data_IF_266392973194
#
_entry.id   IF_266392973194
#
_cell.length_a   1.000
_cell.length_b   1.000
_cell.length_c   1.000
_cell.angle_alpha   90.00
_cell.angle_beta   90.00
_cell.angle_gamma   90.00
#
_symmetry.space_group_name_H-M   'P 1'
#
loop_
_entity.id
_entity.type
_entity.pdbx_description
1 polymer ?
#
# COMPACT_ATOMS: atom_id res chain seq x y z
N UNK A 1 28.26 22.84 -1.18
CA UNK A 1 27.88 22.17 -0.08
C UNK A 1 26.61 21.14 -0.75
N UNK A 2 27.27 19.90 -1.68
CA UNK A 2 26.20 19.21 -2.05
C UNK A 2 26.19 17.97 -1.13
N UNK A 3 25.05 18.17 -0.42
CA UNK A 3 24.89 16.79 0.37
C UNK A 3 24.02 15.70 -0.45
N UNK A 4 24.65 14.84 -0.69
CA UNK A 4 23.83 13.54 -1.51
C UNK A 4 23.37 13.08 -0.47
N UNK A 5 21.92 13.29 -0.65
CA UNK A 5 20.75 12.33 0.01
C UNK A 5 20.76 10.94 -0.70
N UNK A 6 21.69 10.52 -0.69
CA UNK A 6 21.40 8.98 -1.61
C UNK A 6 20.43 7.92 -1.12
N UNK A 7 19.43 8.01 -1.00
CA UNK A 7 18.21 7.18 -0.81
C UNK A 7 17.81 7.15 1.03
N UNK A 8 17.11 8.02 1.17
CA UNK A 8 17.06 7.93 2.50
C UNK A 8 15.72 6.68 2.58
N UNK A 9 15.96 5.50 3.42
CA UNK A 9 15.16 4.04 3.48
C UNK A 9 14.33 4.39 4.42
N UNK A 10 12.92 4.84 4.30
CA UNK A 10 11.87 4.61 4.99
C UNK A 10 11.89 2.91 5.39
N UNK A 11 12.07 2.61 6.77
CA UNK A 11 11.58 1.38 7.06
C UNK A 11 10.19 1.16 7.78
N UNK A 12 9.27 0.36 7.34
CA UNK A 12 7.89 0.12 7.65
C UNK A 12 7.93 -0.80 8.87
N UNK A 13 7.62 -0.26 9.76
CA UNK A 13 7.42 -0.77 11.36
C UNK A 13 5.90 -1.30 11.56
N UNK A 14 4.64 -0.65 11.06
CA UNK A 14 3.72 -1.15 11.46
C UNK A 14 2.38 -1.16 10.26
N UNK A 15 1.93 -1.54 9.82
CA UNK A 15 0.79 -1.01 9.18
C UNK A 15 -0.60 -1.58 9.68
N UNK A 16 -1.45 -0.54 9.77
CA UNK A 16 -2.41 -0.18 9.71
C UNK A 16 -3.83 0.05 8.92
N UNK A 17 -5.01 -0.55 8.64
CA UNK A 17 -5.69 -1.04 7.73
C UNK A 17 -7.23 -0.15 8.14
N UNK A 18 -8.31 0.38 7.91
CA UNK A 18 -9.41 0.93 7.72
C UNK A 18 -10.18 2.00 7.99
N UNK A 19 -11.44 1.73 8.08
CA UNK A 19 -12.33 3.52 7.41
C UNK A 19 -11.51 4.31 8.48
N UNK A 20 -11.11 4.14 9.63
CA UNK A 20 -10.63 5.34 10.60
C UNK A 20 -9.16 5.76 10.31
N UNK A 21 -8.61 5.23 9.11
CA UNK A 21 -7.37 5.95 8.40
C UNK A 21 -7.88 7.16 7.36
N UNK A 22 -7.02 8.26 7.98
CA UNK A 22 -7.35 9.22 7.11
C UNK A 22 -6.91 9.42 5.44
N UNK A 23 -7.80 9.20 4.78
CA UNK A 23 -7.52 9.03 3.22
C UNK A 23 -7.66 10.17 2.26
N UNK A 24 -8.67 11.33 2.78
CA UNK A 24 -9.41 12.40 2.27
C UNK A 24 -7.70 13.07 1.64
N UNK A 25 -8.36 13.86 0.26
CA UNK A 25 -7.14 14.75 -0.63
C UNK A 25 -6.10 14.03 -1.05
N UNK A 26 -6.05 12.07 -0.95
CA UNK A 26 -4.88 11.26 -2.02
C UNK A 26 -5.53 11.43 -3.37
N UNK A 27 -4.46 11.52 -4.18
CA UNK A 27 -4.38 11.57 -5.29
C UNK A 27 -3.63 10.54 -6.19
N UNK A 28 -3.50 9.80 -7.52
CA UNK A 28 -2.89 9.29 -7.85
C UNK A 28 -1.38 9.30 -7.86
N UNK A 29 -0.55 7.96 -7.17
CA UNK A 29 0.80 8.30 -7.08
C UNK A 29 1.56 6.82 -7.99
N UNK A 30 0.70 5.95 -7.77
CA UNK A 30 1.00 5.17 -9.23
C UNK A 30 0.03 3.60 -9.23
N UNK A 31 0.96 2.25 -9.45
CA UNK A 31 -0.09 1.42 -9.73
C UNK A 31 0.81 0.64 -8.91
N UNK A 32 -0.23 -1.16 -8.17
CA UNK A 32 0.17 -2.26 -8.13
C UNK A 32 -0.55 -3.27 -9.09
N UNK A 33 0.38 -4.22 -9.94
CA UNK A 33 -0.29 -4.92 -10.80
C UNK A 33 -0.56 -6.05 -9.31
N UNK A 34 -1.33 -7.11 -9.20
CA UNK A 34 -1.33 -7.87 -8.38
C UNK A 34 -2.91 -8.19 -8.27
N UNK A 35 -3.25 -9.39 -7.96
CA UNK A 35 -4.58 -10.01 -7.08
C UNK A 35 -5.01 -9.47 -6.00
N UNK A 36 -6.72 -9.30 -6.15
CA UNK A 36 -7.40 -9.06 -5.03
C UNK A 36 -6.82 -9.85 -3.80
N UNK A 37 -6.73 -11.04 -3.78
CA UNK A 37 -6.11 -12.12 -2.75
C UNK A 37 -4.85 -11.58 -2.42
N UNK A 38 -3.69 -11.23 -2.96
CA UNK A 38 -2.87 -10.65 -2.74
C UNK A 38 -2.78 -9.57 -1.87
N UNK A 39 -3.73 -8.65 -2.18
CA UNK A 39 -3.64 -7.63 -1.55
C UNK A 39 -4.44 -7.97 0.16
N UNK A 40 -5.48 -8.63 -0.54
CA UNK A 40 -6.40 -9.35 1.23
C UNK A 40 -5.15 -9.54 2.03
N UNK A 41 -4.53 -10.51 1.56
CA UNK A 41 -3.11 -11.51 2.83
C UNK A 41 -2.10 -10.04 2.92
N UNK A 42 -1.91 -9.28 2.35
CA UNK A 42 -0.91 -8.02 2.85
C UNK A 42 -1.63 -7.25 3.70
N UNK A 43 -3.06 -6.82 3.44
CA UNK A 43 -3.44 -5.73 4.43
C UNK A 43 -4.92 -6.32 4.86
N UNK A 44 -5.23 -7.29 5.14
CA UNK A 44 -6.56 -7.44 5.14
C UNK A 44 -7.62 -7.24 4.47
N UNK A 45 -8.86 -7.21 4.71
CA UNK A 45 -10.34 -7.08 4.41
C UNK A 45 -10.36 -5.48 4.06
N UNK A 46 -10.77 -5.41 2.34
CA UNK A 46 -10.79 -3.93 2.02
C UNK A 46 -12.13 -3.15 3.01
N UNK A 47 -12.00 -1.96 2.91
CA UNK A 47 -12.76 -1.05 3.38
C UNK A 47 -14.46 -0.74 2.34
N UNK A 48 -15.22 -2.08 2.55
CA UNK A 48 -16.51 -2.20 1.83
C UNK A 48 -17.07 -1.33 1.89
N UNK A 49 -16.94 -0.04 0.99
CA UNK A 49 -18.14 0.85 0.58
C UNK A 49 -17.36 0.95 -0.84
N UNK A 50 -18.31 0.31 -1.65
CA UNK A 50 -18.54 0.40 -3.32
C UNK A 50 -18.96 2.27 -3.35
N UNK A 51 -18.43 3.00 -4.18
CA UNK A 51 -18.13 4.14 -4.80
C UNK A 51 -18.59 4.60 -5.99
N UNK A 52 -18.85 5.96 -6.49
CA UNK A 52 -19.40 5.93 -7.37
C UNK A 52 -18.38 5.35 -8.66
N UNK A 53 -17.21 5.33 -8.45
CA UNK A 53 -16.25 5.25 -9.42
C UNK A 53 -15.10 3.81 -8.51
N UNK A 54 -15.03 3.43 -7.86
CA UNK A 54 -13.98 2.65 -7.44
C UNK A 54 -15.14 1.02 -6.55
N UNK A 55 -14.80 0.04 -6.84
CA UNK A 55 -15.99 -1.07 -6.32
C UNK A 55 -15.22 -1.72 -5.12
N UNK A 56 -13.90 -1.03 -4.47
CA UNK A 56 -13.33 -1.98 -4.05
C UNK A 56 -11.96 -0.91 -3.40
N UNK A 57 -11.59 -0.79 -2.15
CA UNK A 57 -10.39 0.19 -1.74
C UNK A 57 -10.46 0.08 -0.46
N UNK A 58 -8.53 -0.07 0.13
CA UNK A 58 -8.11 -0.22 0.99
C UNK A 58 -7.94 1.37 1.62
N UNK A 59 -8.32 1.90 3.00
CA UNK A 59 -6.99 2.79 3.59
C UNK A 59 -5.94 2.56 4.60
N UNK A 60 -4.68 2.87 3.86
CA UNK A 60 -3.68 2.05 4.72
C UNK A 60 -2.85 3.40 5.23
N UNK A 61 -2.45 3.40 6.55
CA UNK A 61 -1.53 3.73 7.24
C UNK A 61 -0.02 2.96 7.38
N UNK A 62 0.71 3.61 7.11
CA UNK A 62 2.11 3.25 7.26
C UNK A 62 2.90 3.51 8.42
N UNK A 63 3.13 3.69 9.70
CA UNK A 63 3.82 4.07 10.66
C UNK A 63 5.34 3.72 9.87
N UNK A 64 6.23 4.23 9.83
CA UNK A 64 7.47 4.52 9.17
C UNK A 64 8.46 4.84 10.17
N UNK A 65 9.77 4.82 10.09
CA UNK A 65 10.75 5.03 10.22
C UNK A 65 11.59 5.84 9.81
N UNK A 66 12.61 7.10 10.16
CA UNK A 66 13.03 7.79 9.43
C UNK A 66 14.57 8.05 10.82
N UNK A 67 15.98 7.88 9.94
CA UNK A 67 17.07 8.16 10.81
C UNK A 67 16.81 9.68 11.59
N UNK A 68 16.88 10.54 10.59
CA UNK A 68 16.47 12.01 10.36
C UNK A 68 15.15 12.36 11.09
N UNK A 69 13.82 12.28 10.60
CA UNK A 69 12.64 12.43 11.29
C UNK A 69 12.13 11.53 12.51
N UNK A 70 12.34 10.07 12.62
CA UNK A 70 11.90 9.08 13.80
C UNK A 70 10.87 8.44 13.08
N UNK A 71 9.66 8.41 13.93
CA UNK A 71 8.53 7.53 13.73
C UNK A 71 7.46 8.76 13.48
N UNK A 72 6.62 8.16 12.17
CA UNK A 72 5.72 9.11 11.88
C UNK A 72 4.97 8.36 10.77
N UNK A 73 3.55 8.79 10.66
CA UNK A 73 2.28 8.28 9.81
C UNK A 73 2.65 8.30 8.37
N UNK A 74 2.67 7.45 7.14
CA UNK A 74 2.33 7.73 5.72
C UNK A 74 1.09 6.76 5.56
N UNK A 75 0.64 7.88 4.49
CA UNK A 75 -1.06 7.45 4.30
C UNK A 75 -1.00 6.63 2.41
N UNK A 76 -1.67 5.66 2.51
CA UNK A 76 -2.26 5.13 1.39
C UNK A 76 -3.55 5.00 0.88
N UNK A 77 -3.78 4.74 -0.16
CA UNK A 77 -5.12 3.94 -0.67
C UNK A 77 -4.67 3.00 -1.88
N UNK A 78 -5.52 2.25 -2.07
CA UNK A 78 -5.28 0.68 -2.86
C UNK A 78 -6.96 0.98 -3.58
N UNK A 79 -6.83 0.88 -4.51
CA UNK A 79 -8.26 1.10 -5.32
C UNK A 79 -8.40 0.50 -6.48
N UNK A 80 -9.56 -0.35 -7.35
CA UNK A 80 -10.52 -0.52 -8.45
C UNK A 80 -10.50 0.70 -9.05
N UNK A 81 -10.58 1.16 -10.74
CA UNK A 81 -10.84 2.80 -10.70
C UNK A 81 -11.42 2.72 -12.06
N UNK A 82 -13.07 2.90 -12.08
CA UNK A 82 -14.32 2.43 -13.21
C UNK A 82 -14.36 1.21 -13.79
N UNK A 83 -14.84 0.33 -12.93
CA UNK A 83 -15.00 -1.26 -13.15
C UNK A 83 -16.16 -1.52 -12.93
N UNK A 84 -16.83 -2.08 -13.49
CA UNK A 84 -17.68 -2.57 -13.59
C UNK A 84 -18.35 -3.54 -11.74
N UNK A 85 -17.18 -4.06 -11.71
CA UNK A 85 -16.98 -5.43 -10.66
C UNK A 85 -15.75 -5.20 -10.19
N UNK A 86 -15.39 -5.78 -8.88
CA UNK A 86 -13.91 -5.51 -8.38
C UNK A 86 -13.63 -6.98 -9.04
N UNK A 87 -12.51 -6.56 -9.11
CA UNK A 87 -11.47 -7.57 -10.01
C UNK A 87 -10.86 -8.42 -9.08
N UNK A 88 -11.18 -9.87 -9.28
CA UNK A 88 -10.37 -10.90 -8.54
C UNK A 88 -9.04 -11.34 -9.09
N UNK A 89 -9.19 -11.09 -10.50
CA UNK A 89 -7.71 -11.56 -11.28
C UNK A 89 -6.41 -10.80 -11.11
N UNK A 90 -5.48 -11.22 -11.62
CA UNK A 90 -4.48 -9.79 -11.94
C UNK A 90 -5.03 -8.47 -12.85
N UNK A 91 -4.78 -7.77 -12.16
CA UNK A 91 -5.31 -6.48 -11.94
C UNK A 91 -4.02 -5.35 -12.11
N UNK A 92 -4.51 -4.27 -12.08
CA UNK A 92 -3.63 -2.71 -12.12
C UNK A 92 -3.90 -1.60 -11.22
N UNK A 93 -4.38 -2.31 -9.87
CA UNK A 93 -4.75 -1.87 -9.15
C UNK A 93 -3.99 -0.32 -8.73
N UNK A 94 -4.70 0.77 -8.53
CA UNK A 94 -4.58 2.43 -8.46
C UNK A 94 -3.97 2.34 -7.05
N UNK A 95 -2.74 2.96 -6.99
CA UNK A 95 -2.30 3.78 -5.34
C UNK A 95 -2.78 4.87 -5.28
N UNK A 96 -2.82 5.29 -4.26
CA UNK A 96 -2.90 7.03 -3.83
C UNK A 96 -2.78 7.31 -2.72
N UNK A 97 -1.81 8.32 -2.83
CA UNK A 97 -1.68 9.09 -1.28
C UNK A 97 -1.02 10.45 -1.65
N UNK A 98 -0.45 11.14 -1.23
CA UNK A 98 -0.11 12.06 -0.55
C UNK A 98 1.29 12.55 -1.37
N UNK A 99 2.25 11.66 -1.53
CA UNK A 99 3.58 11.46 -2.11
C UNK A 99 4.16 10.40 -2.78
N UNK A 100 4.89 10.14 -3.67
CA UNK A 100 4.80 9.15 -4.68
C UNK A 100 5.07 8.06 -3.34
N UNK A 101 6.00 8.27 -2.02
CA UNK A 101 6.09 7.95 -1.23
C UNK A 101 5.19 6.41 -0.72
N UNK A 102 4.20 6.44 -1.18
CA UNK A 102 3.13 5.90 -0.63
C UNK A 102 3.02 4.75 -1.89
N UNK A 103 3.39 5.10 -2.91
CA UNK A 103 3.63 3.48 -3.89
C UNK A 103 4.84 2.79 -3.94
N UNK A 104 5.99 3.27 -3.23
CA UNK A 104 6.79 2.63 -2.93
C UNK A 104 6.74 1.79 -1.60
N UNK A 105 6.17 2.44 -0.42
CA UNK A 105 5.65 1.71 1.17
C UNK A 105 4.93 0.01 0.72
N UNK A 106 3.51 0.79 -0.72
CA UNK A 106 2.55 -0.25 -1.08
C UNK A 106 3.76 -1.91 -2.00
N UNK A 107 4.47 -1.24 -2.64
CA UNK A 107 5.43 -2.15 -3.50
C UNK A 107 6.40 -3.36 -1.95
N UNK A 108 6.86 -2.19 -1.62
CA UNK A 108 7.62 -2.71 0.01
C UNK A 108 6.79 -3.95 0.92
N UNK A 109 5.62 -3.19 0.92
CA UNK A 109 4.84 -4.52 2.06
C UNK A 109 4.72 -5.21 1.20
N UNK A 110 4.31 -5.29 -0.08
CA UNK A 110 3.68 -6.63 -0.55
C UNK A 110 4.98 -7.34 -0.95
N UNK A 111 5.76 -6.97 -1.36
CA UNK A 111 7.21 -7.80 -1.34
C UNK A 111 7.71 -8.72 -0.42
N UNK A 112 7.31 -7.89 1.14
CA UNK A 112 8.01 -7.99 2.60
C UNK A 112 7.07 -9.52 2.89
N UNK A 113 5.55 -8.84 2.78
CA UNK A 113 4.63 -10.31 3.00
C UNK A 113 4.90 -11.71 2.25
N UNK A 114 5.18 -11.61 0.85
CA UNK A 114 5.04 -12.57 0.05
C UNK A 114 6.09 -12.87 -0.12
N UNK A 115 7.18 -12.38 0.28
CA UNK A 115 8.52 -12.82 0.22
C UNK A 115 9.39 -13.59 1.00
N UNK A 116 8.73 -13.23 2.32
CA UNK A 116 8.58 -14.62 3.94
C UNK A 116 7.96 -15.52 3.26
N UNK A 117 6.77 -15.30 2.79
CA UNK A 117 6.18 -16.77 2.23
C UNK A 117 7.35 -17.39 1.74
N UNK A 118 7.92 -16.99 0.60
CA UNK A 118 8.52 -18.23 -0.45
C UNK A 118 10.00 -18.56 0.76
N UNK A 119 10.14 -18.05 1.65
CA UNK A 119 11.27 -18.76 2.02
C UNK A 119 10.58 -19.63 3.49
N UNK A 120 9.52 -19.47 3.63
CA UNK A 120 8.92 -20.22 4.69
C UNK A 120 8.41 -21.25 4.46
N UNK A 121 8.43 -21.55 2.62
CA UNK A 121 7.62 -22.82 2.25
C UNK A 121 8.99 -23.77 1.71
N UNK A 122 10.17 -22.98 1.44
CA UNK A 122 11.59 -23.85 1.01
C UNK A 122 12.00 -24.67 2.25
N UNK A 123 11.55 -24.49 3.55
CA UNK A 123 11.98 -25.60 4.44
C UNK A 123 11.45 -26.40 5.05
N UNK A 124 10.82 -27.22 3.94
CA UNK A 124 10.44 -28.55 4.16
C UNK A 124 10.74 -29.73 3.35
#
# INVERSE_FOLDING_TARGET
MQTERANQMLEIINIDTGDHIPYAGTSLMGHVTTTYDKLVKTFGMPDLEPGDKTTCEWHIEFMVYDEDEGEFPMYATIYDYKEDSTPYGEYRWHVGGHSNVAEELVHDAMYNKLGQDYLGKAEV
#
